data_IF_862489857790
#
_entry.id   IF_862489857790
#
_cell.length_a   1.000
_cell.length_b   1.000
_cell.length_c   1.000
_cell.angle_alpha   90.00
_cell.angle_beta   90.00
_cell.angle_gamma   90.00
#
_symmetry.space_group_name_H-M   'P 1'
#
loop_
_entity.id
_entity.type
_entity.pdbx_description
1 polymer ?
#
# COMPACT_ATOMS: atom_id res chain seq x y z
N UNK A 1 -15.20 4.70 11.35
CA UNK A 1 -16.05 5.89 10.89
C UNK A 1 -15.26 6.71 9.75
N UNK A 2 -13.82 6.66 10.29
CA UNK A 2 -12.50 7.49 8.77
C UNK A 2 -12.99 6.82 7.79
N UNK A 3 -13.31 5.37 7.27
CA UNK A 3 -13.23 4.89 5.77
C UNK A 3 -14.33 5.16 5.07
N UNK A 4 -15.60 5.27 5.92
CA UNK A 4 -16.96 5.92 5.35
C UNK A 4 -16.80 7.27 4.99
N UNK A 5 -16.42 7.89 5.65
CA UNK A 5 -15.81 9.58 5.30
C UNK A 5 -14.83 9.60 4.49
N UNK A 6 -13.94 8.92 4.15
CA UNK A 6 -12.80 8.80 3.14
C UNK A 6 -13.95 8.26 1.75
N UNK A 7 -14.24 7.59 1.84
CA UNK A 7 -14.99 7.30 0.44
C UNK A 7 -16.19 7.96 0.13
N UNK A 8 -17.24 9.01 1.04
CA UNK A 8 -17.86 10.06 0.96
C UNK A 8 -17.29 11.15 -0.02
N UNK A 9 -15.88 11.46 0.63
CA UNK A 9 -15.03 12.73 0.38
C UNK A 9 -14.58 12.45 -0.77
N UNK A 10 -13.98 10.83 -1.41
CA UNK A 10 -14.03 10.56 -2.79
C UNK A 10 -15.14 10.80 -4.00
N UNK A 11 -16.07 10.26 -3.45
CA UNK A 11 -17.41 10.52 -4.32
C UNK A 11 -17.49 12.16 -4.13
N UNK A 12 -17.76 12.40 -3.35
CA UNK A 12 -18.10 14.21 -3.84
C UNK A 12 -16.73 14.61 -4.47
N UNK A 13 -15.79 14.66 -3.67
CA UNK A 13 -14.78 15.30 -4.87
C UNK A 13 -14.55 14.62 -6.59
N UNK A 14 -15.17 13.63 -6.84
CA UNK A 14 -15.24 13.59 -7.88
C UNK A 14 -16.73 14.01 -8.69
N UNK A 15 -17.94 13.82 -8.09
CA UNK A 15 -19.20 14.63 -8.54
C UNK A 15 -18.60 15.87 -8.96
N UNK A 16 -17.74 16.86 -8.31
CA UNK A 16 -17.73 17.90 -8.34
C UNK A 16 -16.49 18.78 -8.63
N UNK A 17 -14.78 17.77 -8.81
CA UNK A 17 -14.04 18.20 -9.57
C UNK A 17 -13.79 17.38 -10.81
N UNK A 18 -12.90 17.90 -11.39
CA UNK A 18 -11.97 16.94 -12.55
C UNK A 18 -11.08 15.96 -12.35
N UNK A 19 -11.62 14.74 -12.51
CA UNK A 19 -10.29 14.03 -11.95
C UNK A 19 -9.33 13.69 -11.47
N UNK A 20 -8.27 15.00 -12.33
CA UNK A 20 -7.08 15.04 -11.76
C UNK A 20 -6.72 16.02 -10.58
N UNK A 21 -7.47 16.34 -10.15
CA UNK A 21 -7.94 17.88 -9.19
C UNK A 21 -8.45 16.96 -7.95
N UNK A 22 -9.44 16.05 -7.98
CA UNK A 22 -10.08 15.14 -7.05
C UNK A 22 -8.57 14.31 -6.26
N UNK A 23 -8.12 13.81 -7.39
CA UNK A 23 -7.04 12.53 -7.09
C UNK A 23 -6.27 13.20 -6.34
N UNK A 24 -5.28 14.65 -6.60
CA UNK A 24 -4.50 15.26 -5.96
C UNK A 24 -4.78 15.68 -4.72
N UNK A 25 -6.31 15.98 -4.25
CA UNK A 25 -6.95 16.61 -3.02
C UNK A 25 -7.18 15.17 -2.29
N UNK A 26 -7.82 14.30 -2.96
CA UNK A 26 -7.78 13.24 -2.20
C UNK A 26 -6.53 12.33 -1.43
N UNK A 27 -5.84 12.19 -2.18
CA UNK A 27 -4.44 11.88 -1.84
C UNK A 27 -3.31 12.83 -0.67
N UNK A 28 -3.75 13.71 -0.75
CA UNK A 28 -3.49 14.91 0.76
C UNK A 28 -4.06 14.62 1.85
N UNK A 29 -5.65 14.43 1.76
CA UNK A 29 -5.91 13.91 2.56
C UNK A 29 -5.94 13.14 3.32
N UNK A 30 -6.15 11.97 2.66
CA UNK A 30 -5.46 10.77 2.60
C UNK A 30 -4.02 10.42 3.82
N UNK A 31 -2.79 10.78 3.01
CA UNK A 31 -1.86 11.51 3.58
C UNK A 31 -1.53 11.81 5.13
N UNK A 32 -2.58 12.86 4.90
CA UNK A 32 -2.51 13.62 6.22
C UNK A 32 -3.26 13.02 7.35
N UNK A 33 -4.52 12.59 6.92
CA UNK A 33 -4.96 11.58 7.87
C UNK A 33 -4.18 10.50 8.64
N UNK A 34 -3.51 9.45 7.57
CA UNK A 34 -2.62 8.46 8.40
C UNK A 34 -1.28 9.29 9.45
N UNK A 35 -0.94 10.05 8.68
CA UNK A 35 0.01 10.87 9.70
C UNK A 35 -0.58 11.11 11.31
N UNK A 36 -1.47 11.82 10.86
CA UNK A 36 -2.25 12.08 12.17
C UNK A 36 -2.57 10.75 13.18
N UNK A 37 -3.29 9.71 12.68
CA UNK A 37 -3.18 8.17 13.36
C UNK A 37 -1.94 7.67 13.50
N UNK A 38 -0.26 8.06 12.81
CA UNK A 38 0.54 7.58 12.94
C UNK A 38 0.66 8.27 14.60
N UNK A 39 0.75 9.14 14.67
CA UNK A 39 1.34 10.54 15.78
C UNK A 39 0.62 9.86 16.97
N UNK A 40 -0.90 9.51 16.82
CA UNK A 40 -1.50 9.26 17.87
C UNK A 40 -1.24 7.78 18.39
N UNK A 41 -1.12 7.02 17.86
CA UNK A 41 -0.93 5.56 17.75
C UNK A 41 0.88 5.12 18.46
N UNK A 42 1.58 5.95 17.72
CA UNK A 42 2.76 5.93 18.38
C UNK A 42 2.82 6.79 19.62
N UNK A 43 2.05 7.25 20.00
CA UNK A 43 2.16 8.22 21.41
C UNK A 43 1.52 7.78 22.43
N UNK A 44 0.77 6.60 21.80
CA UNK A 44 0.08 6.14 22.82
C UNK A 44 0.19 4.94 23.81
N UNK A 45 -0.05 5.49 25.31
CA UNK A 45 0.36 4.35 26.59
C UNK A 45 -0.50 3.61 26.87
N UNK A 46 -1.68 2.38 26.45
CA UNK A 46 -2.46 1.47 26.49
C UNK A 46 -2.36 0.85 28.06
N UNK A 47 -3.32 0.66 28.52
CA UNK A 47 -3.00 -0.01 29.95
C UNK A 47 -3.06 -1.50 28.95
N UNK A 48 -3.12 -2.57 29.88
CA UNK A 48 -3.47 -3.80 29.28
C UNK A 48 -4.63 -4.23 28.92
N UNK A 49 -5.47 -3.50 29.52
CA UNK A 49 -6.91 -3.60 29.36
C UNK A 49 -7.43 -2.61 27.81
N UNK A 50 -6.58 -1.90 27.31
CA UNK A 50 -6.80 -1.15 26.42
C UNK A 50 -6.16 -2.01 24.84
N UNK A 51 -5.03 -2.28 25.44
CA UNK A 51 -3.96 -3.34 24.53
C UNK A 51 -4.83 -4.23 22.94
N UNK A 52 -5.69 -4.68 23.44
CA UNK A 52 -6.39 -5.20 22.75
C UNK A 52 -7.49 -5.08 21.35
N UNK A 53 -7.90 -3.62 22.24
CA UNK A 53 -8.68 -2.31 21.29
C UNK A 53 -8.07 -2.06 20.05
N UNK A 54 -6.65 -1.57 20.56
CA UNK A 54 -5.66 -0.34 19.98
C UNK A 54 -4.98 -1.77 18.81
N UNK A 55 -4.27 -2.80 19.54
CA UNK A 55 -4.43 -4.06 17.77
C UNK A 55 -5.40 -3.96 16.98
N UNK A 56 -6.66 -3.96 17.93
CA UNK A 56 -7.66 -4.53 16.77
C UNK A 56 -7.84 -3.37 15.58
N UNK A 57 -8.08 -1.60 16.34
CA UNK A 57 -8.04 -0.58 15.69
C UNK A 57 -6.95 -0.53 14.43
N UNK A 58 -5.94 -0.69 14.86
CA UNK A 58 -4.45 -0.04 14.27
C UNK A 58 -4.89 -1.34 12.84
N UNK A 59 -4.83 -2.86 13.06
CA UNK A 59 -5.27 -4.01 11.98
C UNK A 59 -5.94 -3.19 11.00
N UNK A 60 -7.06 -2.64 11.72
CA UNK A 60 -8.54 -2.13 10.92
C UNK A 60 -8.56 -0.54 9.86
N UNK A 61 -7.41 -0.08 10.83
CA UNK A 61 -6.80 1.23 9.90
C UNK A 61 -6.20 0.72 9.13
N UNK A 62 -5.22 -0.08 9.18
CA UNK A 62 -4.27 -0.50 7.81
C UNK A 62 -5.15 -1.19 6.81
N UNK A 63 -6.00 -1.97 7.35
CA UNK A 63 -6.63 -3.14 6.12
C UNK A 63 -7.41 -1.64 5.24
N UNK A 64 -8.31 -0.71 6.05
CA UNK A 64 -8.89 0.59 5.43
C UNK A 64 -7.68 1.28 4.63
N UNK A 65 -6.74 1.66 4.76
CA UNK A 65 -5.50 2.36 4.12
C UNK A 65 -5.42 2.08 3.00
N UNK A 66 -5.31 0.20 3.11
CA UNK A 66 -5.32 -0.32 1.98
C UNK A 66 -5.92 -0.20 0.58
N UNK A 67 -7.26 -0.24 1.29
CA UNK A 67 -8.82 -0.02 0.60
C UNK A 67 -8.78 1.25 -0.18
N UNK A 68 -8.49 2.35 0.92
CA UNK A 68 -8.47 3.51 0.17
C UNK A 68 -7.47 3.95 -0.25
N UNK A 69 -6.04 3.54 -0.71
CA UNK A 69 -5.11 3.78 -1.46
C UNK A 69 -5.44 3.27 -3.16
N UNK A 70 -6.39 2.22 -3.00
CA UNK A 70 -6.80 2.07 -4.60
C UNK A 70 -7.12 3.44 -5.21
N UNK A 71 -7.60 4.15 -5.07
CA UNK A 71 -8.65 5.77 -5.99
C UNK A 71 -7.20 6.73 -5.79
N UNK A 72 -6.46 6.32 -4.77
CA UNK A 72 -4.78 7.40 -4.35
C UNK A 72 -4.54 7.13 -5.98
N UNK A 73 -4.15 6.06 -5.73
CA UNK A 73 -2.97 5.21 -7.16
C UNK A 73 -3.50 5.72 -8.53
N UNK A 74 -2.68 5.92 -9.66
CA UNK A 74 -2.69 5.38 -11.10
C UNK A 74 -1.94 4.99 -11.44
N UNK A 75 -1.18 3.80 -10.99
CA UNK A 75 -0.42 2.44 -11.57
C UNK A 75 -0.69 1.23 -10.19
N UNK A 76 -0.66 0.20 -10.82
CA UNK A 76 -0.19 -0.80 -9.84
C UNK A 76 1.21 -0.92 -9.02
N UNK A 77 1.61 0.02 -9.52
CA UNK A 77 3.17 0.13 -8.85
C UNK A 77 3.28 1.13 -8.26
N UNK A 78 2.52 2.32 -8.32
CA UNK A 78 2.06 3.05 -7.16
C UNK A 78 1.52 2.65 -6.02
N UNK A 79 0.32 1.98 -6.50
CA UNK A 79 0.14 0.90 -5.28
C UNK A 79 0.86 -0.14 -4.60
N UNK A 80 2.11 -0.47 -4.93
CA UNK A 80 3.01 -1.48 -4.33
C UNK A 80 4.18 -0.66 -3.55
N UNK A 81 3.84 1.04 -3.74
CA UNK A 81 5.16 1.50 -2.91
C UNK A 81 6.18 1.19 -3.75
N UNK A 82 6.06 0.93 -5.44
CA UNK A 82 8.06 0.72 -5.86
C UNK A 82 8.49 1.96 -6.64
N UNK A 83 9.36 2.54 -5.59
CA UNK A 83 9.87 4.25 -6.42
C UNK A 83 10.63 4.33 -6.79
N UNK A 84 11.12 3.27 -7.65
CA UNK A 84 12.09 3.47 -8.56
C UNK A 84 11.02 3.89 -10.32
N UNK A 85 10.27 2.91 -10.00
CA UNK A 85 9.05 2.86 -11.07
C UNK A 85 8.00 4.40 -11.07
N UNK A 86 8.25 4.82 -10.07
CA UNK A 86 7.85 6.31 -9.77
C UNK A 86 8.28 7.69 -10.52
N UNK A 87 8.28 8.15 -11.28
CA UNK A 87 8.16 9.87 -11.40
C UNK A 87 7.94 10.22 -10.09
N UNK A 88 9.04 11.23 -10.04
CA UNK A 88 9.32 12.36 -9.22
C UNK A 88 8.29 13.68 -9.25
N UNK A 89 7.08 13.52 -8.54
CA UNK A 89 5.83 14.54 -8.37
C UNK A 89 4.97 14.66 -7.57
N UNK A 90 4.74 15.86 -7.08
CA UNK A 90 3.70 15.88 -5.65
C UNK A 90 2.90 14.80 -5.20
N UNK A 91 2.03 13.93 -6.26
CA UNK A 91 1.71 12.86 -5.89
C UNK A 91 2.33 11.54 -5.44
N UNK A 92 3.30 11.60 -5.81
CA UNK A 92 4.20 9.78 -5.42
C UNK A 92 5.15 10.50 -4.40
N UNK A 93 5.18 11.32 -3.99
CA UNK A 93 5.62 11.90 -2.86
C UNK A 93 4.29 12.00 -1.84
N UNK A 94 3.39 12.15 -1.88
CA UNK A 94 2.35 11.91 -1.10
C UNK A 94 2.08 9.94 -0.75
N UNK A 95 2.02 9.10 -1.74
CA UNK A 95 1.72 7.76 -1.88
C UNK A 95 3.10 7.01 -1.07
N UNK A 96 4.24 7.93 -1.50
CA UNK A 96 5.44 7.60 -0.11
C UNK A 96 5.28 7.90 1.27
N UNK A 97 4.99 8.84 1.38
CA UNK A 97 4.54 9.68 2.51
C UNK A 97 3.44 8.32 3.27
N UNK A 98 2.26 7.81 3.09
CA UNK A 98 1.37 7.01 2.71
C UNK A 98 1.47 5.21 3.22
N UNK A 99 2.72 5.40 2.22
CA UNK A 99 3.44 3.69 2.77
C UNK A 99 4.49 3.72 3.59
N UNK A 100 5.10 5.22 3.80
CA UNK A 100 5.86 5.20 5.14
C UNK A 100 4.79 5.08 6.40
N UNK A 101 3.80 5.67 6.35
CA UNK A 101 2.86 6.24 7.53
C UNK A 101 2.51 4.80 8.00
N UNK A 102 1.86 3.85 7.24
CA UNK A 102 1.59 2.55 6.68
C UNK A 102 2.36 1.59 7.27
N UNK A 103 3.88 2.03 7.21
CA UNK A 103 5.07 1.07 7.19
C UNK A 103 5.25 0.92 9.25
N UNK A 104 5.17 2.64 9.53
CA UNK A 104 5.36 2.73 11.09
C UNK A 104 4.34 2.20 12.09
N UNK A 105 3.12 2.86 11.47
CA UNK A 105 1.40 2.12 12.15
C UNK A 105 1.41 0.44 11.98
N UNK A 106 2.00 -0.14 10.92
CA UNK A 106 2.57 -2.14 11.25
C UNK A 106 3.43 -1.97 12.26
N UNK A 107 4.22 -0.87 12.41
CA UNK A 107 5.24 -1.50 13.06
C UNK A 107 5.02 -1.71 14.78
N UNK A 108 4.01 -0.22 15.08
CA UNK A 108 3.65 -0.29 16.30
C UNK A 108 2.49 -1.22 16.42
N UNK A 109 2.02 -1.94 15.48
CA UNK A 109 1.22 -3.04 15.82
C UNK A 109 2.03 -4.20 16.15
N UNK A 110 3.14 -4.43 15.50
CA UNK A 110 3.57 -5.60 15.97
C UNK A 110 4.40 -5.59 16.99
N UNK A 111 5.12 -4.32 17.35
CA UNK A 111 5.93 -3.91 18.62
C UNK A 111 4.33 -4.55 20.01
N UNK A 112 2.98 -4.04 19.74
CA UNK A 112 1.84 -3.98 20.74
C UNK A 112 1.70 -5.73 20.57
N UNK A 113 1.82 -6.49 19.40
CA UNK A 113 1.33 -7.80 19.35
C UNK A 113 2.37 -8.75 20.07
N UNK A 114 3.71 -8.34 19.73
CA UNK A 114 4.90 -9.30 20.18
C UNK A 114 5.33 -9.63 21.36
N UNK A 115 4.97 -11.04 21.76
CA UNK A 115 5.95 -11.44 23.07
C UNK A 115 7.03 -10.65 23.89
N UNK A 116 6.74 -9.92 24.85
CA UNK A 116 8.18 -9.38 25.62
C UNK A 116 9.39 -10.33 25.49
N UNK A 117 9.09 -11.82 25.83
CA UNK A 117 10.22 -12.89 26.15
C UNK A 117 10.90 -12.75 24.85
N UNK A 118 9.89 -12.74 23.05
CA UNK A 118 10.85 -12.45 21.79
C UNK A 118 11.56 -11.34 21.96
N UNK A 119 10.71 -10.22 21.88
CA UNK A 119 11.18 -8.82 21.66
C UNK A 119 12.54 -9.01 23.15
N UNK A 120 12.85 -8.99 24.13
CA UNK A 120 14.23 -9.48 24.89
C UNK A 120 14.99 -9.81 24.40
N UNK A 121 14.70 -11.01 23.53
CA UNK A 121 15.81 -11.78 22.87
C UNK A 121 16.37 -11.42 21.89
N UNK A 122 15.49 -10.61 21.22
CA UNK A 122 16.14 -9.62 19.85
C UNK A 122 16.59 -8.27 20.39
N UNK A 123 16.46 -7.48 21.77
CA UNK A 123 17.21 -5.93 21.66
C UNK A 123 17.78 -6.44 23.36
N UNK A 124 17.75 -7.98 24.12
CA UNK A 124 19.09 -7.39 24.77
C UNK A 124 20.33 -7.22 24.94
N UNK A 125 21.01 -7.38 23.67
CA UNK A 125 22.21 -6.80 23.58
C UNK A 125 22.30 -4.90 22.59
N UNK A 126 21.18 -4.39 22.87
CA UNK A 126 20.71 -2.81 22.17
C UNK A 126 20.63 -2.99 21.35
N UNK A 127 19.66 -1.54 20.73
CA UNK A 127 19.39 -2.06 19.05
C UNK A 127 20.35 -2.05 18.36
N UNK A 128 20.01 -2.53 17.19
CA UNK A 128 21.20 -3.05 16.28
C UNK A 128 21.06 -1.30 15.96
N UNK A 129 22.81 -1.20 15.71
CA UNK A 129 23.01 0.19 14.55
C UNK A 129 21.92 0.16 13.20
N UNK A 130 21.39 1.12 13.20
CA UNK A 130 20.75 1.75 12.27
C UNK A 130 21.59 1.30 10.73
N UNK A 131 21.91 0.04 10.50
CA UNK A 131 22.46 -0.12 9.17
C UNK A 131 21.28 0.50 8.19
N UNK A 132 21.44 1.93 7.92
CA UNK A 132 20.74 1.96 6.49
C UNK A 132 20.53 0.83 5.85
N UNK A 133 19.52 -0.06 5.69
CA UNK A 133 19.30 -0.94 5.69
C UNK A 133 19.65 -1.00 4.00
N UNK A 134 20.58 -1.96 3.83
CA UNK A 134 20.69 -2.67 2.46
C UNK A 134 19.54 -2.26 1.76
N UNK A 135 18.47 -3.06 2.27
CA UNK A 135 17.09 -3.34 1.88
C UNK A 135 16.40 -1.75 1.29
N UNK A 136 17.29 -0.22 1.54
CA UNK A 136 16.31 0.42 1.43
C UNK A 136 17.00 1.51 -0.50
N UNK A 137 17.86 0.61 -0.83
CA UNK A 137 18.49 1.06 -1.94
C UNK A 137 17.82 0.35 -3.23
N UNK A 138 17.40 -0.76 -3.01
CA UNK A 138 17.03 -1.31 -4.30
C UNK A 138 15.74 -2.66 -3.50
N UNK A 139 14.52 -2.31 -4.67
CA UNK A 139 13.27 -2.81 -4.78
C UNK A 139 12.35 -3.19 -3.78
N UNK A 140 11.97 -2.83 -2.33
CA UNK A 140 10.85 -3.69 -1.58
C UNK A 140 9.81 -2.40 -1.55
N UNK A 141 8.65 -3.54 -1.91
CA UNK A 141 7.66 -3.44 -1.96
C UNK A 141 7.33 -2.98 -0.72
N UNK A 142 6.16 -1.85 -0.51
CA UNK A 142 6.13 -1.65 1.17
C UNK A 142 5.61 -2.58 1.84
N UNK A 143 6.29 -3.12 3.25
CA UNK A 143 5.94 -4.24 3.52
C UNK A 143 4.35 -4.42 4.29
N UNK A 144 4.24 -3.49 4.54
CA UNK A 144 2.80 -3.38 5.26
C UNK A 144 1.90 -4.04 4.42
N UNK A 145 1.78 -3.79 2.76
CA UNK A 145 0.63 -4.50 2.54
C UNK A 145 0.72 -5.86 2.18
N UNK A 146 2.26 -6.40 2.16
CA UNK A 146 2.03 -8.11 2.66
C UNK A 146 1.79 -8.09 3.47
N UNK A 147 1.53 -7.64 4.87
CA UNK A 147 1.67 -8.23 6.16
C UNK A 147 -0.23 -7.95 5.89
N UNK A 148 -0.95 -7.11 5.55
CA UNK A 148 -2.50 -6.97 5.63
C UNK A 148 -3.34 -7.60 4.67
N UNK A 149 -3.08 -7.05 3.60
CA UNK A 149 -3.27 -8.16 2.46
C UNK A 149 -2.67 -9.69 1.43
N UNK A 150 -2.63 -10.65 2.48
CA UNK A 150 -1.93 -11.99 2.36
C UNK A 150 -2.81 -12.73 1.32
N UNK A 151 -3.48 -11.81 1.30
CA UNK A 151 -4.16 -12.91 -0.51
C UNK A 151 -3.23 -12.42 -1.35
N UNK A 152 -3.18 -11.59 -1.20
CA UNK A 152 -2.63 -10.57 -2.49
C UNK A 152 -0.79 -11.06 -2.63
N UNK A 153 -0.19 -11.16 -2.01
CA UNK A 153 1.13 -11.28 -1.89
C UNK A 153 1.80 -12.58 -1.11
N UNK A 154 2.05 -13.77 -1.81
CA UNK A 154 1.88 -14.44 -1.39
C UNK A 154 3.31 -15.13 -0.85
N UNK A 155 4.43 -13.79 -0.93
CA UNK A 155 5.68 -13.96 -0.02
C UNK A 155 5.92 -12.28 0.44
N UNK A 156 6.66 -12.69 1.42
CA UNK A 156 7.16 -10.99 1.83
C UNK A 156 8.13 -9.99 1.14
N UNK A 157 8.48 -10.50 0.14
CA UNK A 157 9.34 -10.36 -0.92
C UNK A 157 9.50 -10.14 -2.51
N UNK A 158 8.17 -10.81 -3.20
CA UNK A 158 8.09 -10.90 -4.48
C UNK A 158 8.73 -9.59 -4.84
N UNK A 159 9.87 -10.11 -5.64
CA UNK A 159 10.48 -9.13 -7.03
C UNK A 159 9.48 -9.33 -7.96
N UNK A 160 8.87 -10.24 -8.14
CA UNK A 160 7.84 -10.58 -9.36
C UNK A 160 6.57 -11.01 -8.90
N UNK A 161 5.52 -10.06 -9.16
CA UNK A 161 3.99 -10.27 -8.84
C UNK A 161 3.67 -11.34 -9.95
N UNK A 162 2.51 -12.51 -9.39
CA UNK A 162 1.95 -13.65 -9.86
C UNK A 162 1.33 -13.16 -10.97
N UNK A 163 1.74 -13.64 -11.99
CA UNK A 163 1.30 -12.46 -13.60
C UNK A 163 -0.47 -12.93 -13.84
N UNK A 164 -1.20 -13.59 -12.80
CA UNK A 164 -2.74 -13.34 -12.70
C UNK A 164 -2.69 -12.26 -11.77
N UNK A 165 -2.20 -11.83 -10.94
CA UNK A 165 -2.25 -11.05 -9.50
C UNK A 165 -1.79 -9.83 -9.96
N UNK A 166 -0.82 -9.30 -11.20
CA UNK A 166 -0.36 -8.56 -11.87
C UNK A 166 -1.55 -7.84 -12.33
N UNK A 167 -1.89 -8.61 -13.44
CA UNK A 167 -3.28 -8.16 -14.28
C UNK A 167 -4.19 -7.77 -13.55
N UNK A 168 -5.08 -8.37 -12.17
CA UNK A 168 -5.58 -7.77 -11.59
C UNK A 168 -5.31 -6.96 -10.86
N UNK A 169 -4.16 -6.67 -10.65
CA UNK A 169 -3.97 -5.25 -9.62
C UNK A 169 -3.67 -3.89 -10.36
N UNK A 170 -3.36 -4.09 -12.02
CA UNK A 170 -3.57 -3.51 -12.98
C UNK A 170 -5.18 -3.06 -13.30
N UNK A 171 -5.99 -3.62 -13.36
CA UNK A 171 -7.58 -3.65 -13.82
C UNK A 171 -7.85 -3.06 -12.49
N UNK A 172 -7.95 -3.35 -11.37
CA UNK A 172 -8.65 -2.95 -10.19
C UNK A 172 -7.83 -1.80 -9.79
N UNK A 173 -6.56 -1.30 -10.27
CA UNK A 173 -6.28 0.34 -10.71
C UNK A 173 -7.07 1.06 -11.03
N UNK A 174 -7.34 0.72 -12.33
CA UNK A 174 -8.33 1.06 -13.30
C UNK A 174 -9.46 1.37 -13.16
N UNK A 175 -10.09 0.63 -12.42
CA UNK A 175 -12.06 0.83 -12.35
C UNK A 175 -11.90 1.14 -10.72
N UNK A 176 -10.91 1.81 -10.47
CA UNK A 176 -10.79 2.31 -8.82
C UNK A 176 -11.52 3.64 -8.80
N UNK A 177 -11.70 4.56 -9.92
CA UNK A 177 -11.97 5.71 -10.17
C UNK A 177 -13.30 5.96 -11.27
N UNK A 178 -14.45 6.33 -10.83
CA UNK A 178 -15.41 6.71 -12.14
C UNK A 178 -15.48 6.81 -13.03
N UNK A 179 -14.61 7.54 -13.68
CA UNK A 179 -14.25 7.05 -15.07
C UNK A 179 -12.27 6.61 -15.20
N UNK A 180 -12.55 5.32 -16.26
CA UNK A 180 -11.45 4.66 -16.02
C UNK A 180 -10.08 5.50 -16.99
N UNK A 181 -9.15 6.36 -16.22
CA UNK A 181 -7.92 6.48 -17.19
C UNK A 181 -7.84 5.93 -17.89
N UNK A 182 -7.84 6.80 -19.61
CA UNK A 182 -7.48 5.66 -20.24
C UNK A 182 -6.32 5.40 -20.88
N UNK A 183 -5.28 6.00 -20.19
CA UNK A 183 -3.90 5.64 -20.61
C UNK A 183 -3.36 4.72 -19.53
N UNK A 184 -4.13 4.13 -18.38
CA UNK A 184 -3.99 3.34 -17.80
C UNK A 184 -4.56 1.77 -18.28
N UNK A 185 -5.86 2.43 -18.97
CA UNK A 185 -6.53 0.88 -19.62
C UNK A 185 -6.26 0.60 -20.86
N UNK A 186 -5.19 1.34 -21.61
CA UNK A 186 -4.06 1.30 -22.36
C UNK A 186 -2.97 0.42 -22.28
N UNK A 187 -2.35 0.59 -21.16
CA UNK A 187 -1.28 -0.25 -20.98
C UNK A 187 -2.08 -1.64 -19.50
N UNK A 188 -2.80 -1.55 -19.41
CA UNK A 188 -3.45 -2.65 -19.34
C UNK A 188 -3.99 -3.41 -20.19
N UNK A 189 -4.15 -2.92 -21.23
CA UNK A 189 -4.55 -4.15 -22.88
C UNK A 189 -3.40 -4.23 -23.05
N UNK A 190 -2.47 -3.63 -23.70
CA UNK A 190 -0.74 -4.40 -23.64
C UNK A 190 -0.52 -5.44 -23.11
N UNK A 191 -0.57 -4.95 -21.62
CA UNK A 191 -0.06 -5.81 -20.94
C UNK A 191 -0.72 -7.50 -20.78
N UNK A 192 -2.09 -7.36 -21.33
CA UNK A 192 -2.62 -8.50 -21.28
C UNK A 192 -2.30 -9.25 -22.79
N UNK A 193 -2.46 -8.36 -23.88
CA UNK A 193 -1.40 -8.43 -25.18
C UNK A 193 -0.73 -9.33 -25.44
N UNK A 194 0.39 -8.48 -24.32
CA UNK A 194 1.83 -9.00 -24.44
C UNK A 194 1.96 -10.59 -23.68
N UNK A 195 1.26 -10.46 -22.99
CA UNK A 195 1.08 -11.85 -21.98
C UNK A 195 0.65 -13.24 -22.97
N UNK A 196 -0.53 -13.15 -23.25
CA UNK A 196 -1.52 -13.77 -24.47
C UNK A 196 -0.29 -14.14 -25.61
N UNK A 197 0.51 -13.24 -26.14
CA UNK A 197 1.65 -13.24 -26.98
C UNK A 197 2.81 -14.26 -26.58
N UNK A 198 2.91 -14.21 -25.69
CA UNK A 198 4.05 -14.94 -24.86
C UNK A 198 3.88 -16.28 -24.52
N UNK A 199 2.84 -16.55 -24.09
CA UNK A 199 1.82 -17.64 -23.97
C UNK A 199 1.89 -18.32 -25.22
N UNK A 200 1.25 -17.81 -26.22
CA UNK A 200 1.12 -18.32 -27.87
C UNK A 200 2.26 -19.03 -28.31
N UNK A 201 3.82 -18.02 -28.12
CA UNK A 201 4.83 -18.57 -28.50
C UNK A 201 5.48 -19.71 -27.65
N UNK A 202 5.30 -19.69 -26.15
CA UNK A 202 5.66 -20.75 -25.54
C UNK A 202 5.06 -21.98 -26.46
N UNK A 203 3.66 -21.53 -26.44
CA UNK A 203 2.80 -23.12 -27.04
C UNK A 203 3.16 -23.30 -28.69
N UNK A 204 3.64 -22.53 -29.29
CA UNK A 204 4.43 -22.86 -30.60
C UNK A 204 6.04 -24.03 -30.42
N UNK A 205 6.69 -22.82 -29.81
CA UNK A 205 7.65 -24.18 -29.04
C UNK A 205 7.41 -25.96 -28.75
N UNK A 206 6.40 -25.93 -28.43
CA UNK A 206 6.01 -27.53 -27.72
C UNK A 206 5.54 -28.07 -29.02
N UNK A 207 5.52 -28.00 -30.37
CA UNK A 207 5.10 -28.75 -31.39
C UNK A 207 6.93 -28.86 -32.50
#
# INVERSE_FOLDING_TARGET
>A
MWNFYMKGLLHDMTYFLPQNYAQKLYLKVLSSSLEHFLVRYSAATPSESRTSQIMSDLYALLLCASDLLWPACSSAFQFMGRKFEMAENLATSCISKIHSSCCFLLADLVVLTAPICELFKVFKNGFPQARLSVRTKYESVSPWLAWIRRELFSEFCQRQILSNVSVWLAVKTCISWALPNPAAVVQVSTIVYFKGFLEMIDFTRCF
#
